data_IF_520331023781
#
_entry.id   IF_520331023781
#
_cell.length_a   1.000
_cell.length_b   1.000
_cell.length_c   1.000
_cell.angle_alpha   90.00
_cell.angle_beta   90.00
_cell.angle_gamma   90.00
#
_symmetry.space_group_name_H-M   'P 1'
#
loop_
_entity.id
_entity.type
_entity.pdbx_description
1 polymer ?
#
# COMPACT_ATOMS: atom_id res chain seq x y z
N UNK A 1 -2.31 -12.58 -16.75
CA UNK A 1 -2.67 -11.19 -16.62
C UNK A 1 -2.97 -10.68 -15.35
N UNK A 2 -2.79 -9.91 -14.54
CA UNK A 2 -3.15 -9.68 -13.34
C UNK A 2 -3.71 -8.67 -13.53
N UNK A 3 -5.33 -8.28 -13.13
CA UNK A 3 -6.00 -7.05 -13.38
C UNK A 3 -5.42 -5.83 -12.62
N UNK A 4 -5.52 -4.97 -12.94
CA UNK A 4 -5.09 -3.41 -12.14
C UNK A 4 -6.10 -3.57 -11.05
N UNK A 5 -5.98 -2.66 -9.80
CA UNK A 5 -6.83 -2.23 -8.83
C UNK A 5 -7.43 -1.05 -9.40
N UNK A 6 -6.64 -0.15 -9.76
CA UNK A 6 -6.75 1.17 -10.59
C UNK A 6 -6.05 1.30 -11.65
N UNK A 7 -6.73 2.60 -12.83
CA UNK A 7 -5.35 3.29 -13.68
C UNK A 7 -6.04 4.47 -13.65
N UNK A 8 -4.80 5.22 -13.84
CA UNK A 8 -4.77 6.79 -13.47
C UNK A 8 -4.72 7.14 -12.06
N UNK A 9 -4.97 7.95 -11.60
CA UNK A 9 -4.34 9.02 -9.95
C UNK A 9 -5.02 7.84 -8.98
N UNK A 10 -3.51 7.33 -8.31
CA UNK A 10 -4.03 6.98 -6.68
C UNK A 10 -3.32 8.06 -5.81
N UNK A 11 -4.04 8.53 -5.05
CA UNK A 11 -3.59 9.49 -4.49
C UNK A 11 -3.68 8.72 -2.99
N UNK A 12 -2.18 9.80 -2.26
CA UNK A 12 -1.77 9.28 -0.86
C UNK A 12 -2.35 10.04 -0.08
N UNK A 13 -3.54 10.23 0.91
CA UNK A 13 -3.83 11.45 1.33
C UNK A 13 -3.43 11.58 2.90
N UNK A 14 -3.36 12.52 3.59
CA UNK A 14 -2.74 13.07 4.96
C UNK A 14 -3.88 12.55 5.58
N UNK A 15 -3.36 11.93 7.14
CA UNK A 15 -4.32 12.02 8.00
C UNK A 15 -4.49 13.20 8.94
N UNK A 16 -5.73 13.79 8.88
CA UNK A 16 -5.71 15.16 9.85
C UNK A 16 -5.90 15.06 11.49
N UNK A 17 -5.46 15.40 12.22
CA UNK A 17 -5.37 15.49 13.52
C UNK A 17 -5.39 16.66 14.36
N UNK A 18 -6.16 16.68 15.65
CA UNK A 18 -6.37 17.24 16.41
C UNK A 18 -5.62 17.30 17.62
N UNK A 19 -5.67 17.74 18.89
CA UNK A 19 -4.71 17.85 19.73
C UNK A 19 -5.15 16.00 20.80
N UNK A 20 -6.08 15.88 20.26
CA UNK A 20 -6.78 14.76 20.87
C UNK A 20 -6.68 13.08 19.68
N UNK A 21 -6.51 13.49 18.78
CA UNK A 21 -6.62 12.25 17.81
C UNK A 21 -6.85 12.29 16.20
N UNK A 22 -7.26 11.54 15.38
CA UNK A 22 -8.00 12.14 14.32
C UNK A 22 -8.45 12.61 13.89
N UNK A 23 -9.05 13.59 13.15
CA UNK A 23 -9.77 14.85 13.02
C UNK A 23 -10.88 13.69 11.73
N UNK A 24 -11.39 13.35 12.25
CA UNK A 24 -12.71 12.68 11.28
C UNK A 24 -13.67 13.41 10.14
N UNK A 25 -14.05 14.52 10.61
CA UNK A 25 -14.74 15.20 9.91
C UNK A 25 -13.64 16.05 9.00
N UNK A 26 -12.60 16.21 9.22
CA UNK A 26 -11.40 16.97 8.16
C UNK A 26 -11.11 15.65 7.15
N UNK A 27 -11.10 14.89 7.39
CA UNK A 27 -10.64 13.59 6.61
C UNK A 27 -11.83 12.82 5.90
N UNK A 28 -13.00 13.35 5.97
CA UNK A 28 -14.39 12.76 5.11
C UNK A 28 -14.35 14.12 3.87
N UNK A 29 -13.44 15.54 4.53
CA UNK A 29 -13.62 16.63 3.90
C UNK A 29 -12.50 16.20 2.44
N UNK A 30 -11.95 16.23 2.67
CA UNK A 30 -10.33 15.26 1.89
C UNK A 30 -10.85 14.22 1.29
N UNK A 31 -11.65 13.29 1.62
CA UNK A 31 -11.95 12.27 0.84
C UNK A 31 -12.78 12.82 0.07
N UNK A 32 -13.72 13.43 0.21
CA UNK A 32 -14.89 13.87 -0.84
C UNK A 32 -14.29 14.74 -1.45
N UNK A 33 -13.34 15.68 -1.28
CA UNK A 33 -12.43 16.70 -1.64
C UNK A 33 -12.07 16.02 -3.51
N UNK A 34 -11.53 14.74 -2.97
CA UNK A 34 -10.56 13.76 -4.06
C UNK A 34 -11.12 13.39 -4.76
N UNK A 35 -12.60 12.51 -4.28
CA UNK A 35 -12.95 11.73 -5.24
C UNK A 35 -13.78 13.15 -6.48
N UNK A 36 -14.11 13.82 -5.87
CA UNK A 36 -14.72 15.17 -6.57
C UNK A 36 -13.56 15.75 -7.02
N UNK A 37 -12.42 15.88 -7.23
CA UNK A 37 -11.80 16.23 -8.22
C UNK A 37 -11.63 15.49 -9.14
N UNK A 38 -11.67 14.15 -9.20
CA UNK A 38 -11.39 12.72 -9.81
C UNK A 38 -10.36 11.59 -9.61
N UNK A 39 -10.32 11.54 -8.37
CA UNK A 39 -8.88 10.70 -7.90
C UNK A 39 -9.86 8.81 -8.56
N UNK A 40 -8.75 8.33 -8.76
CA UNK A 40 -9.34 6.88 -9.52
C UNK A 40 -8.88 5.96 -8.13
N UNK A 41 -8.12 6.54 -7.23
CA UNK A 41 -8.37 5.25 -5.78
C UNK A 41 -7.42 6.09 -4.66
N UNK A 42 -7.84 6.14 -3.65
CA UNK A 42 -7.47 6.63 -2.08
C UNK A 42 -6.71 5.53 -1.45
N UNK A 43 -5.48 6.36 -1.33
CA UNK A 43 -4.40 5.70 -0.40
C UNK A 43 -4.35 6.32 0.75
N UNK A 44 -4.50 5.00 2.04
CA UNK A 44 -4.79 5.83 3.35
C UNK A 44 -3.89 5.29 4.15
N UNK A 45 -3.46 5.51 5.49
CA UNK A 45 -2.26 5.41 6.32
C UNK A 45 -1.19 4.82 5.36
N UNK A 46 -0.61 5.23 4.63
CA UNK A 46 0.90 5.45 3.80
C UNK A 46 2.02 6.52 4.63
N UNK A 47 2.92 6.43 4.17
CA UNK A 47 3.59 7.24 4.60
C UNK A 47 3.31 8.96 5.11
N UNK A 48 2.53 9.27 4.18
CA UNK A 48 1.63 10.21 3.75
C UNK A 48 0.79 10.47 5.16
N UNK A 49 0.28 9.46 5.41
CA UNK A 49 -1.04 9.06 5.78
C UNK A 49 -0.55 9.12 7.54
N UNK A 50 0.69 9.38 7.87
CA UNK A 50 1.53 9.10 8.86
C UNK A 50 1.10 7.68 9.87
N UNK A 51 0.80 6.38 9.30
CA UNK A 51 1.27 5.31 9.33
C UNK A 51 1.54 4.75 10.57
N UNK A 52 3.18 5.33 10.55
CA UNK A 52 4.17 4.86 11.57
C UNK A 52 4.10 5.45 12.84
N UNK A 53 2.85 6.64 13.34
CA UNK A 53 3.08 7.19 14.40
C UNK A 53 1.84 6.89 14.82
N UNK A 54 0.69 6.51 14.43
CA UNK A 54 -0.09 5.52 14.78
C UNK A 54 -0.28 4.41 15.61
N UNK A 55 -1.18 4.74 16.86
CA UNK A 55 -1.16 2.80 17.45
C UNK A 55 -2.38 2.26 16.66
N UNK A 56 -2.14 0.74 16.58
CA UNK A 56 -3.15 0.13 16.13
C UNK A 56 -4.58 0.10 15.36
N UNK A 57 -5.09 0.77 16.59
CA UNK A 57 -6.95 1.04 16.89
C UNK A 57 -7.27 2.17 16.30
N UNK A 58 -6.44 3.30 16.41
CA UNK A 58 -6.06 4.53 15.61
C UNK A 58 -6.14 4.26 14.08
N UNK A 59 -5.11 3.59 13.70
CA UNK A 59 -4.55 3.25 12.33
C UNK A 59 -5.61 2.18 11.82
N UNK A 60 -5.97 1.42 12.52
CA UNK A 60 -7.60 0.63 11.60
C UNK A 60 -8.68 1.37 11.51
N UNK A 61 -9.36 2.66 12.54
CA UNK A 61 -9.79 3.41 12.56
C UNK A 61 -10.23 4.48 11.55
N UNK A 62 -9.19 4.47 11.41
CA UNK A 62 -9.03 5.63 9.66
C UNK A 62 -9.44 4.91 8.57
N UNK A 63 -8.57 3.55 8.67
CA UNK A 63 -9.08 2.26 6.79
C UNK A 63 -10.36 2.27 7.05
N UNK A 64 -11.27 2.32 8.46
CA UNK A 64 -12.58 1.86 8.39
C UNK A 64 -13.03 2.49 7.98
N UNK A 65 -12.96 4.22 8.73
CA UNK A 65 -13.57 5.45 8.03
C UNK A 65 -13.52 5.79 6.58
N UNK A 66 -11.95 5.24 5.92
CA UNK A 66 -11.92 5.87 4.96
C UNK A 66 -13.26 4.78 4.11
N UNK A 67 -13.13 3.45 4.07
CA UNK A 67 -13.81 2.76 3.66
C UNK A 67 -15.42 3.06 3.31
N UNK A 68 -15.40 3.33 4.89
CA UNK A 68 -17.01 3.75 4.87
C UNK A 68 -17.75 4.77 3.75
N UNK A 69 -16.57 6.20 4.11
CA UNK A 69 -16.58 7.37 3.39
C UNK A 69 -16.78 7.15 2.13
N UNK A 70 -15.67 6.40 1.24
CA UNK A 70 -15.73 5.79 -0.09
C UNK A 70 -16.75 6.02 -0.46
N UNK A 71 -16.99 4.36 0.53
CA UNK A 71 -18.60 3.84 -0.14
C UNK A 71 -18.40 3.13 -1.77
N UNK A 72 -17.07 2.12 -1.86
CA UNK A 72 -17.24 1.73 -3.35
C UNK A 72 -16.91 2.26 -4.71
N UNK A 73 -16.96 4.26 -4.43
CA UNK A 73 -16.51 5.20 -5.43
C UNK A 73 -15.81 4.59 -6.25
N UNK A 74 -14.89 4.88 -5.41
CA UNK A 74 -13.27 4.21 -6.52
C UNK A 74 -12.62 3.18 -4.94
N UNK A 75 -11.66 2.43 -5.44
CA UNK A 75 -10.82 1.80 -4.34
C UNK A 75 -10.20 2.36 -3.29
N UNK A 76 -10.22 1.64 -2.32
CA UNK A 76 -9.72 1.95 -0.58
C UNK A 76 -8.42 1.27 -0.82
N UNK A 77 -7.09 1.87 -0.77
CA UNK A 77 -6.11 0.58 -0.44
C UNK A 77 -5.32 1.37 0.10
N UNK A 78 -5.16 0.21 1.57
CA UNK A 78 -4.69 0.66 2.94
C UNK A 78 -3.28 0.52 3.49
N UNK A 79 -2.64 1.35 4.02
CA UNK A 79 -1.48 0.97 3.93
C UNK A 79 -1.16 0.15 5.17
N UNK A 80 -0.53 -0.95 5.30
CA UNK A 80 -0.27 -2.28 6.39
C UNK A 80 1.06 -2.45 6.66
N UNK A 81 2.08 -2.22 5.53
CA UNK A 81 3.14 -2.30 5.81
C UNK A 81 4.07 -2.35 7.04
N UNK A 82 4.51 -2.94 7.74
CA UNK A 82 5.41 -3.13 8.70
C UNK A 82 6.99 -3.93 8.75
N UNK A 83 8.40 -3.25 9.54
CA UNK A 83 9.02 -4.10 9.35
C UNK A 83 9.35 -4.98 9.95
N UNK A 84 7.90 -5.13 10.62
CA UNK A 84 7.59 -6.46 11.29
C UNK A 84 6.54 -7.26 10.78
N UNK A 85 6.89 -8.65 10.11
CA UNK A 85 6.38 -9.70 9.26
C UNK A 85 4.95 -9.79 10.03
N UNK A 86 4.95 -10.30 11.47
CA UNK A 86 3.37 -10.62 12.26
C UNK A 86 2.79 -9.75 12.33
N UNK A 87 3.26 -8.49 12.69
CA UNK A 87 2.77 -7.01 12.52
C UNK A 87 1.99 -6.93 11.55
N UNK A 88 2.50 -6.88 10.46
CA UNK A 88 2.15 -6.46 8.93
C UNK A 88 0.94 -7.91 8.69
N UNK A 89 1.05 -8.85 8.92
CA UNK A 89 -0.08 -9.70 8.70
C UNK A 89 -1.26 -9.28 9.46
N UNK A 90 -0.94 -8.94 11.09
CA UNK A 90 -2.15 -8.72 11.92
C UNK A 90 -3.39 -7.28 11.19
N UNK A 91 -2.49 -6.07 10.50
CA UNK A 91 -2.89 -4.93 9.98
C UNK A 91 -3.66 -5.26 8.47
N UNK A 92 -2.94 -6.42 7.85
CA UNK A 92 -3.27 -6.63 6.71
C UNK A 92 -4.37 -7.47 6.48
N UNK A 93 -4.47 -8.02 7.63
CA UNK A 93 -6.03 -8.62 8.15
C UNK A 93 -7.19 -7.90 8.87
N UNK A 94 -6.79 -6.88 9.47
CA UNK A 94 -7.79 -6.16 9.87
C UNK A 94 -8.06 -5.03 8.45
N UNK A 95 -6.96 -4.65 7.97
CA UNK A 95 -7.74 -4.06 6.87
C UNK A 95 -8.91 -4.68 5.67
N UNK A 96 -8.31 -5.95 5.35
CA UNK A 96 -9.49 -6.95 4.95
C UNK A 96 -10.65 -6.86 5.65
N UNK A 97 -11.26 -7.17 6.68
CA UNK A 97 -11.77 -7.25 7.70
C UNK A 97 -12.87 -6.11 7.59
N UNK A 98 -12.07 -4.88 7.64
CA UNK A 98 -12.86 -3.48 7.78
C UNK A 98 -13.09 -3.21 6.32
N UNK A 99 -12.96 -4.04 5.07
CA UNK A 99 -13.39 -3.91 3.42
C UNK A 99 -12.63 -3.08 2.95
N UNK A 100 -11.12 -2.80 3.41
CA UNK A 100 -10.25 -2.14 2.36
C UNK A 100 -9.90 -3.45 0.81
N UNK A 101 -9.97 -2.31 -0.31
CA UNK A 101 -10.01 -3.44 -1.36
C UNK A 101 -8.64 -3.38 -1.84
N UNK A 102 -7.63 -3.16 -1.27
CA UNK A 102 -6.08 -3.44 -1.12
C UNK A 102 -5.10 -3.14 -0.31
N UNK A 103 -4.00 -3.86 0.12
CA UNK A 103 -3.20 -3.02 0.81
C UNK A 103 -1.98 -2.79 0.29
N UNK A 104 -1.20 -1.63 0.92
CA UNK A 104 0.25 -1.06 0.39
C UNK A 104 0.98 -1.91 1.49
N UNK A 105 1.99 -2.54 0.82
CA UNK A 105 2.84 -3.03 1.85
C UNK A 105 4.20 -2.55 1.52
N UNK A 106 5.13 -1.66 2.29
CA UNK A 106 6.40 -1.05 2.73
C UNK A 106 7.52 -2.14 2.68
N UNK A 107 8.14 -2.12 2.13
CA UNK A 107 9.58 -3.18 2.30
C UNK A 107 9.90 -2.82 3.65
N UNK A 108 10.83 -3.81 4.39
CA UNK A 108 10.80 -3.85 6.22
C UNK A 108 11.97 -2.65 6.04
N UNK A 109 11.84 -1.76 6.55
CA UNK A 109 12.67 -0.84 6.93
C UNK A 109 13.33 -0.39 8.50
N UNK A 110 14.58 -0.17 8.83
CA UNK A 110 15.07 -0.17 10.08
C UNK A 110 15.79 -1.03 10.28
N UNK A 111 15.36 -2.08 10.07
CA UNK A 111 16.16 -3.24 10.73
C UNK A 111 16.40 -4.63 9.72
N UNK A 112 15.73 -3.74 8.16
CA UNK A 112 16.76 -4.70 7.20
C UNK A 112 16.25 -5.93 6.78
N UNK A 113 16.45 -6.19 5.46
CA UNK A 113 16.74 -8.06 5.38
C UNK A 113 17.12 -8.32 4.21
N UNK A 114 17.70 -9.40 3.50
CA UNK A 114 17.81 -9.82 1.91
C UNK A 114 16.95 -9.81 1.07
N UNK A 115 17.29 -10.00 -0.09
CA UNK A 115 16.50 -10.22 -1.36
C UNK A 115 15.31 -11.25 -0.35
N UNK A 116 16.08 -12.63 -0.14
CA UNK A 116 15.31 -13.91 -0.05
C UNK A 116 14.44 -13.54 1.10
N UNK A 117 14.92 -12.57 2.11
CA UNK A 117 13.89 -12.27 3.26
C UNK A 117 12.95 -11.20 2.70
N UNK A 118 13.25 -10.54 1.85
CA UNK A 118 11.88 -9.95 1.23
C UNK A 118 10.92 -10.49 0.57
N UNK A 119 11.15 -11.42 0.00
CA UNK A 119 10.39 -12.34 -0.76
C UNK A 119 9.73 -13.15 0.14
N UNK A 120 10.32 -13.96 1.45
CA UNK A 120 9.13 -14.87 2.32
C UNK A 120 8.43 -13.54 3.30
N UNK A 121 8.71 -12.12 3.50
CA UNK A 121 8.06 -11.36 4.38
C UNK A 121 7.01 -11.16 3.59
N UNK A 122 6.66 -10.66 2.17
CA UNK A 122 5.84 -10.18 1.43
C UNK A 122 4.71 -11.40 0.63
N UNK A 123 5.33 -12.78 0.55
CA UNK A 123 4.54 -14.09 0.58
C UNK A 123 4.32 -14.59 1.97
N UNK A 124 4.57 -14.00 2.92
CA UNK A 124 3.60 -14.56 4.40
C UNK A 124 2.43 -13.74 4.45
N UNK A 125 2.84 -11.99 4.22
CA UNK A 125 1.75 -11.50 4.38
C UNK A 125 0.53 -11.34 3.19
N UNK A 126 1.20 -11.96 1.71
CA UNK A 126 -0.02 -12.31 0.82
C UNK A 126 -0.68 -13.42 1.06
N UNK A 127 0.12 -14.48 1.88
CA UNK A 127 -0.64 -15.55 1.97
C UNK A 127 -1.83 -15.50 3.06
N UNK A 128 -1.95 -14.50 4.29
CA UNK A 128 -2.42 -14.16 5.23
C UNK A 128 -3.93 -13.47 5.02
N UNK A 129 -4.49 -13.20 3.85
CA UNK A 129 -5.15 -12.69 3.03
C UNK A 129 -5.68 -12.48 1.64
N UNK A 130 -6.85 -12.58 1.48
CA UNK A 130 -7.24 -12.78 -0.03
C UNK A 130 -7.57 -11.51 -0.93
N UNK A 131 -7.33 -10.34 -0.14
CA UNK A 131 -7.52 -9.07 -1.23
C UNK A 131 -5.72 -8.68 -1.77
N UNK A 132 -6.06 -7.93 -3.13
CA UNK A 132 -4.94 -7.96 -3.72
C UNK A 132 -3.48 -6.78 -2.91
N UNK A 133 -2.48 -7.32 -2.82
CA UNK A 133 -1.36 -6.88 -2.34
C UNK A 133 -0.72 -5.60 -3.29
N UNK A 134 -0.34 -4.69 -3.10
CA UNK A 134 0.43 -3.78 -3.78
C UNK A 134 1.91 -3.13 -2.92
N UNK A 135 3.26 -3.85 -3.59
CA UNK A 135 4.54 -4.00 -3.06
C UNK A 135 4.80 -2.50 -2.88
N UNK A 136 5.32 -1.97 -1.94
CA UNK A 136 5.90 -0.33 -1.81
C UNK A 136 7.66 -0.65 -1.86
N UNK A 137 8.11 -0.17 -2.56
CA UNK A 137 9.42 0.07 -3.00
C UNK A 137 9.92 1.70 -2.90
N UNK A 138 10.63 2.08 -1.68
CA UNK A 138 11.12 3.35 -1.33
C UNK A 138 12.29 3.18 -0.90
N UNK A 139 13.58 3.17 -1.82
CA UNK A 139 15.00 2.85 -1.05
C UNK A 139 15.33 4.13 -0.20
N UNK A 140 14.87 4.84 -0.89
CA UNK A 140 15.63 6.63 0.13
C UNK A 140 15.03 6.43 1.24
N UNK A 141 13.85 5.68 1.91
CA UNK A 141 13.01 5.83 3.28
C UNK A 141 13.50 4.38 4.04
N UNK A 142 13.79 3.28 3.13
CA UNK A 142 13.65 1.76 3.98
C UNK A 142 14.82 1.46 3.57
N UNK A 143 15.74 2.47 3.14
CA UNK A 143 17.41 1.56 3.06
C UNK A 143 17.51 0.62 1.74
N UNK A 144 16.51 -0.30 1.78
CA UNK A 144 16.21 -1.15 1.05
C UNK A 144 15.52 -1.10 -0.50
N UNK A 145 16.39 -1.87 -1.66
CA UNK A 145 15.86 -2.14 -2.55
C UNK A 145 15.01 -3.43 -2.69
N UNK A 146 13.58 -3.96 -3.56
CA UNK A 146 13.37 -4.84 -3.67
C UNK A 146 14.04 -4.71 -5.38
N UNK A 147 14.71 -5.48 -5.61
CA UNK A 147 15.44 -5.60 -7.05
C UNK A 147 14.47 -6.23 -8.07
N UNK A 148 14.64 -6.23 -9.57
CA UNK A 148 13.25 -6.37 -10.23
C UNK A 148 13.50 -8.62 -10.59
N UNK A 149 14.35 -9.05 -10.31
CA UNK A 149 14.20 -10.68 -9.88
C UNK A 149 13.50 -11.00 -8.78
N UNK A 150 13.92 -10.16 -7.57
CA UNK A 150 13.08 -10.33 -6.30
C UNK A 150 11.27 -10.07 -6.46
N UNK A 151 10.92 -8.69 -7.36
CA UNK A 151 9.92 -8.13 -7.79
C UNK A 151 9.43 -9.56 -8.94
N UNK A 152 10.11 -10.30 -9.82
CA UNK A 152 9.43 -11.14 -10.74
C UNK A 152 8.87 -12.18 -9.61
N UNK A 153 9.98 -13.00 -8.74
CA UNK A 153 9.40 -13.98 -8.32
C UNK A 153 8.01 -13.80 -7.21
N UNK A 154 8.00 -12.49 -6.95
CA UNK A 154 6.52 -12.15 -6.05
C UNK A 154 5.31 -11.95 -7.14
N UNK A 155 5.74 -11.59 -8.18
CA UNK A 155 4.37 -11.49 -9.41
C UNK A 155 4.24 -12.97 -9.34
N UNK A 156 4.71 -14.25 -9.33
CA UNK A 156 4.28 -15.33 -9.19
C UNK A 156 3.47 -16.02 -8.15
N UNK A 157 3.14 -14.95 -6.95
CA UNK A 157 2.42 -15.07 -5.76
C UNK A 157 0.99 -14.74 -6.06
N UNK A 158 -0.64 -14.87 -6.29
CA UNK A 158 -1.31 -15.34 -6.80
C UNK A 158 -2.24 -13.66 -6.54
N UNK A 159 -1.95 -13.16 -5.15
CA UNK A 159 -3.09 -12.03 -4.80
C UNK A 159 -1.70 -10.64 -4.89
N UNK A 160 -0.28 -11.13 -5.00
CA UNK A 160 1.04 -9.35 -5.22
C UNK A 160 0.58 -9.33 -6.84
N UNK A 161 -0.23 -7.98 -6.87
CA UNK A 161 -0.63 -7.54 -8.19
C UNK A 161 -0.51 -6.25 -8.98
N UNK A 162 0.29 -5.69 -8.02
CA UNK A 162 1.20 -4.25 -8.40
C UNK A 162 2.73 -4.13 -7.31
N UNK A 163 3.40 -3.14 -7.64
CA UNK A 163 3.88 -2.82 -7.04
C UNK A 163 3.89 -0.72 -7.06
N UNK A 164 4.06 -0.08 -6.16
CA UNK A 164 4.03 1.14 -6.48
C UNK A 164 5.59 1.68 -5.95
N UNK A 165 6.92 1.72 -7.00
CA UNK A 165 7.70 2.26 -7.26
C UNK A 165 8.55 3.37 -7.36
N UNK A 166 9.28 3.79 -6.62
CA UNK A 166 9.91 4.98 -6.29
C UNK A 166 11.30 4.80 -7.03
N UNK A 167 11.83 3.88 -7.44
CA UNK A 167 13.39 3.78 -7.92
C UNK A 167 12.94 3.50 -9.42
N UNK A 168 13.34 4.78 -10.13
CA UNK A 168 12.50 4.57 -11.34
C UNK A 168 13.02 3.89 -12.07
N UNK A 169 14.63 4.20 -12.03
CA UNK A 169 15.74 3.34 -12.94
C UNK A 169 15.73 1.98 -13.40
N UNK A 170 14.66 1.48 -12.43
CA UNK A 170 14.73 -0.27 -12.83
C UNK A 170 13.38 -0.48 -13.31
N UNK A 171 12.30 0.43 -13.34
CA UNK A 171 11.26 0.13 -14.02
C UNK A 171 11.37 -0.49 -15.00
N UNK A 172 11.91 -0.29 -16.80
CA UNK A 172 12.11 -0.77 -17.55
C UNK A 172 12.69 -2.47 -17.26
N UNK A 173 13.75 -2.93 -16.16
CA UNK A 173 13.71 -4.19 -16.13
C UNK A 173 12.83 -5.27 -15.27
N UNK A 174 11.89 -4.24 -14.78
CA UNK A 174 10.63 -5.05 -13.65
C UNK A 174 9.97 -5.39 -15.11
N UNK A 175 9.41 -4.14 -15.85
CA UNK A 175 8.76 -4.09 -17.63
C UNK A 175 8.66 -5.48 -18.08
N UNK A 176 10.28 -5.69 -18.47
CA UNK A 176 10.80 -6.67 -19.21
C UNK A 176 10.19 -8.06 -18.48
N UNK A 177 10.83 -7.99 -17.27
CA UNK A 177 10.85 -9.36 -16.56
C UNK A 177 9.25 -10.20 -15.72
N UNK A 178 8.55 -9.14 -15.97
CA UNK A 178 7.32 -9.29 -15.21
C UNK A 178 5.83 -9.31 -16.48
N UNK A 179 6.40 -8.23 -17.03
CA UNK A 179 5.12 -7.94 -18.16
C UNK A 179 3.86 -7.56 -17.72
N UNK A 180 2.55 -8.75 -18.04
CA UNK A 180 1.28 -7.97 -17.75
C UNK A 180 1.30 -8.89 -16.05
N UNK A 181 2.29 -9.57 -15.61
CA UNK A 181 1.60 -10.18 -14.20
C UNK A 181 2.08 -8.90 -13.05
N UNK A 182 2.61 -7.85 -13.56
CA UNK A 182 2.88 -6.83 -12.38
C UNK A 182 2.09 -5.55 -12.52
N UNK A 183 1.39 -5.48 -12.07
CA UNK A 183 0.94 -3.58 -11.97
C UNK A 183 1.51 -2.75 -11.90
N UNK A 184 2.37 -1.70 -12.24
CA UNK A 184 3.84 -0.52 -11.61
C UNK A 184 2.52 0.92 -11.78
N UNK A 185 2.95 1.08 -10.63
CA UNK A 185 2.33 2.56 -9.60
C UNK A 185 3.38 3.36 -9.70
N UNK A 186 3.71 4.64 -10.62
CA UNK A 186 5.06 5.42 -9.93
C UNK A 186 4.97 6.19 -9.05
N UNK A 187 5.69 5.71 -8.02
CA UNK A 187 5.81 6.42 -6.19
C UNK A 187 6.41 8.10 -6.38
N UNK A 188 6.97 8.60 -7.74
CA UNK A 188 7.27 9.65 -7.49
C UNK A 188 6.78 10.83 -8.29
N UNK A 189 6.80 11.85 -8.55
CA UNK A 189 5.95 12.89 -8.90
C UNK A 189 6.56 13.61 -9.38
N UNK A 190 8.08 13.87 -9.74
CA UNK A 190 8.64 14.34 -10.97
C UNK A 190 8.77 13.98 -12.64
#
# INVERSE_FOLDING_TARGET
MKKPIFTGSGVAIVTPFTDTGVDFDKLEELIEFQIKEGTNSIVVCGTTGEASTMPDDEHISVIRFAVEKVNKRVPVIAGTGSNDTVHAIKLSQLAEDVGADAILSVSPYYNKTTQKGLYEHFKAIANSISIPVVLYNVPSRTGMNINPETVKQLSEVENITAIKECNLAQVGDIVNLCGDDMTIYSGEDA
#
